data_IF_330404301100
#
_entry.id   IF_330404301100
#
_cell.length_a   1.000
_cell.length_b   1.000
_cell.length_c   1.000
_cell.angle_alpha   90.00
_cell.angle_beta   90.00
_cell.angle_gamma   90.00
#
_symmetry.space_group_name_H-M   'P 1'
#
loop_
_entity.id
_entity.type
_entity.pdbx_description
1 polymer ?
#
# COMPACT_ATOMS: atom_id res chain seq x y z
N UNK A 1 10.05 -1.37 -25.65
CA UNK A 1 9.16 -0.89 -23.86
C UNK A 1 9.87 -1.20 -23.30
N UNK A 2 10.50 -0.55 -22.16
CA UNK A 2 11.38 -0.44 -21.06
C UNK A 2 9.93 -1.32 -20.44
N UNK A 3 9.93 -1.91 -19.42
CA UNK A 3 8.68 -2.36 -18.97
C UNK A 3 9.79 -1.93 -17.32
N UNK A 4 8.97 -0.91 -16.59
CA UNK A 4 9.11 -0.67 -15.24
C UNK A 4 8.57 -1.33 -14.12
N UNK A 5 8.96 -2.23 -13.45
CA UNK A 5 8.61 -2.79 -12.31
C UNK A 5 8.62 -2.10 -11.26
N UNK A 6 7.67 -1.73 -10.35
CA UNK A 6 6.94 -0.83 -9.68
C UNK A 6 6.70 -1.70 -8.22
N UNK A 7 7.49 -1.87 -6.94
CA UNK A 7 7.59 -2.24 -6.17
C UNK A 7 6.52 -0.92 -4.99
N UNK A 8 5.20 -2.17 -4.64
CA UNK A 8 4.36 -1.76 -4.04
C UNK A 8 4.05 -2.08 -2.42
N UNK A 9 4.21 -1.76 -1.78
CA UNK A 9 3.49 -2.13 -0.18
C UNK A 9 2.30 -1.91 0.33
N UNK A 10 1.61 -2.82 0.92
CA UNK A 10 0.41 -2.98 1.48
C UNK A 10 0.11 -2.69 2.52
N UNK A 11 -0.10 -2.39 3.83
CA UNK A 11 -0.58 -2.86 5.37
C UNK A 11 -1.79 -3.36 5.55
N UNK A 12 -1.63 -4.48 6.58
CA UNK A 12 -2.47 -4.84 7.14
C UNK A 12 -2.94 -4.57 8.42
N UNK A 13 -3.66 -3.62 8.61
CA UNK A 13 -3.54 -2.80 10.38
C UNK A 13 -5.14 -3.13 10.80
N UNK A 14 -5.23 -4.27 11.65
CA UNK A 14 -6.28 -5.20 12.31
C UNK A 14 -6.37 -4.62 14.03
N UNK A 15 -7.09 -4.06 14.15
CA UNK A 15 -7.60 -3.26 15.77
C UNK A 15 -9.05 -3.62 16.13
N UNK A 16 -9.08 -3.83 17.16
CA UNK A 16 -10.46 -4.59 17.88
C UNK A 16 -11.68 -5.20 16.41
N UNK A 17 -10.85 -6.27 15.93
CA UNK A 17 -11.36 -7.03 15.00
C UNK A 17 -12.09 -6.38 13.58
N UNK A 18 -11.22 -5.27 13.71
CA UNK A 18 -11.57 -4.19 11.97
C UNK A 18 -10.47 -3.90 11.95
N UNK A 19 -10.92 -3.88 10.14
CA UNK A 19 -9.17 -4.15 9.25
C UNK A 19 -9.34 -2.28 8.28
N UNK A 20 -8.26 -1.48 8.85
CA UNK A 20 -8.14 -0.65 8.50
C UNK A 20 -7.86 -0.11 6.83
N UNK A 21 -9.22 0.52 6.45
CA UNK A 21 -8.68 0.76 4.48
C UNK A 21 -8.55 2.08 4.12
N UNK A 22 -8.02 2.66 3.57
CA UNK A 22 -8.56 4.21 2.20
C UNK A 22 -9.60 4.10 1.88
N UNK A 23 -10.19 4.79 1.58
CA UNK A 23 -11.45 4.95 0.59
C UNK A 23 -10.84 6.28 -0.28
N UNK A 24 -11.05 6.18 -1.84
CA UNK A 24 -10.69 6.92 -2.70
C UNK A 24 -12.45 7.03 -3.51
N UNK A 25 -12.89 8.37 -2.68
CA UNK A 25 -13.87 9.02 -2.96
C UNK A 25 -14.76 8.81 -4.30
N UNK A 26 -15.62 7.75 -4.62
CA UNK A 26 -16.40 7.32 -5.87
C UNK A 26 -15.71 6.12 -6.50
N UNK A 27 -14.80 5.27 -5.75
CA UNK A 27 -13.80 3.89 -5.84
C UNK A 27 -13.85 2.54 -5.21
N UNK A 28 -13.30 2.25 -5.21
CA UNK A 28 -13.00 1.16 -4.42
C UNK A 28 -12.17 1.64 -3.26
N UNK A 29 -12.35 0.30 -2.02
CA UNK A 29 -11.46 0.34 -0.43
C UNK A 29 -10.20 -0.31 -1.25
N UNK A 30 -8.97 0.01 -0.25
CA UNK A 30 -8.01 -0.30 -0.70
C UNK A 30 -7.05 -0.34 0.57
N UNK A 31 -6.39 -1.39 0.55
CA UNK A 31 -5.18 -1.48 1.68
C UNK A 31 -4.45 0.04 1.65
N UNK A 32 -4.04 0.25 2.84
CA UNK A 32 -2.91 1.38 2.79
C UNK A 32 -1.58 1.26 2.25
N UNK A 33 -0.54 2.09 2.21
CA UNK A 33 0.79 1.69 1.70
C UNK A 33 0.93 2.25 -0.01
N UNK A 34 2.30 2.29 -0.98
CA UNK A 34 2.41 3.00 -1.71
C UNK A 34 3.57 2.55 -2.14
N UNK A 35 4.25 3.40 -2.81
CA UNK A 35 5.59 2.81 -3.37
C UNK A 35 6.87 2.79 -2.56
N UNK A 36 7.65 1.59 -2.71
CA UNK A 36 9.09 1.22 -2.26
C UNK A 36 9.78 2.44 -2.98
N UNK A 37 10.52 3.84 -2.19
CA UNK A 37 11.57 4.29 -2.49
C UNK A 37 13.01 3.16 -2.63
N UNK A 38 13.83 3.94 -3.82
CA UNK A 38 15.53 3.43 -4.44
C UNK A 38 16.02 3.39 -3.00
N UNK A 39 16.09 2.16 -2.58
CA UNK A 39 17.48 2.06 -1.32
C UNK A 39 15.95 2.35 0.14
N UNK A 40 15.46 1.53 0.26
CA UNK A 40 13.82 1.68 1.06
C UNK A 40 13.70 0.26 1.25
N UNK A 41 13.36 -0.44 2.64
CA UNK A 41 13.13 -1.28 2.79
C UNK A 41 11.53 -1.66 2.49
N UNK A 42 11.27 -2.49 2.34
CA UNK A 42 9.74 -2.87 1.97
C UNK A 42 8.80 -2.52 3.45
N UNK A 43 9.96 -2.74 5.02
CA UNK A 43 9.23 -2.62 6.23
C UNK A 43 9.32 -0.85 6.35
N UNK A 44 10.17 -0.42 5.84
CA UNK A 44 10.50 1.48 6.22
C UNK A 44 9.57 2.07 5.10
N UNK A 45 9.28 0.89 4.58
CA UNK A 45 7.73 2.31 3.14
C UNK A 45 6.47 1.99 3.65
#
# INVERSE_FOLDING_TARGET
MKNKFHHIVRAVMIKDKKLLVAEYIGHHYFLPGGHVEVGESAENA
#
